data_IF_864284206694
#
_entry.id   IF_864284206694
#
_cell.length_a   1.000
_cell.length_b   1.000
_cell.length_c   1.000
_cell.angle_alpha   90.00
_cell.angle_beta   90.00
_cell.angle_gamma   90.00
#
_symmetry.space_group_name_H-M   'P 1'
#
loop_
_entity.id
_entity.type
_entity.pdbx_description
1 polymer ?
#
# COMPACT_ATOMS: atom_id res chain seq x y z
N UNK A 1 -14.61 0.97 5.53
CA UNK A 1 -14.76 -0.38 4.86
C UNK A 1 -12.94 -0.74 4.33
N UNK A 2 -12.69 -1.98 4.34
CA UNK A 2 -11.27 -2.24 3.26
C UNK A 2 -11.62 -2.93 2.58
N UNK A 3 -10.74 -2.20 1.49
CA UNK A 3 -11.00 -3.33 -0.44
C UNK A 3 -9.26 -3.73 -0.30
N UNK A 4 -9.34 -4.63 -1.14
CA UNK A 4 -7.72 -4.97 -1.35
C UNK A 4 -7.44 -4.60 -2.90
N UNK A 5 -6.01 -4.29 -2.98
CA UNK A 5 -5.50 -3.57 -4.23
C UNK A 5 -4.36 -4.40 -4.71
N UNK A 6 -3.91 -4.15 -5.55
CA UNK A 6 -2.61 -4.58 -6.46
C UNK A 6 -1.88 -3.71 -6.04
N UNK A 7 -0.30 -4.07 -5.92
CA UNK A 7 0.53 -3.09 -5.31
C UNK A 7 0.99 -3.19 -6.83
N UNK A 8 1.55 -1.90 -7.42
CA UNK A 8 2.76 -0.97 -8.14
C UNK A 8 3.39 -0.35 -7.35
N UNK A 9 4.55 -0.30 -8.19
CA UNK A 9 5.57 0.43 -7.20
C UNK A 9 6.27 1.03 -8.14
N UNK A 10 6.26 2.35 -7.47
CA UNK A 10 7.12 3.84 -8.68
C UNK A 10 8.29 4.31 -7.58
N UNK A 11 8.99 4.67 -8.08
CA UNK A 11 9.83 5.72 -6.99
C UNK A 11 9.97 7.07 -6.95
N UNK A 12 9.25 7.59 -8.18
CA UNK A 12 8.65 9.10 -8.47
C UNK A 12 7.22 8.80 -7.72
N UNK A 13 6.38 8.01 -6.99
CA UNK A 13 5.35 7.89 -6.46
C UNK A 13 5.61 9.65 -5.42
N UNK A 14 4.26 10.52 -5.68
CA UNK A 14 4.15 11.38 -4.83
C UNK A 14 4.21 11.47 -3.72
N UNK A 15 4.98 11.47 -2.84
CA UNK A 15 4.63 11.51 -1.42
C UNK A 15 3.83 12.85 -0.85
N UNK A 16 2.34 12.56 -0.48
CA UNK A 16 1.63 13.15 0.13
C UNK A 16 1.88 13.09 1.90
N UNK A 17 1.37 14.27 2.04
CA UNK A 17 2.33 14.52 3.46
C UNK A 17 1.01 14.37 4.91
N UNK A 18 -0.30 13.44 4.20
CA UNK A 18 -0.94 13.42 4.84
C UNK A 18 -1.00 11.51 4.94
N UNK A 19 -0.82 10.59 6.32
CA UNK A 19 -1.18 9.81 6.17
C UNK A 19 -3.01 9.60 6.59
N UNK A 20 -3.49 9.05 5.49
CA UNK A 20 -4.92 8.77 5.65
C UNK A 20 -5.13 7.30 5.30
N UNK A 21 -4.24 6.45 4.94
CA UNK A 21 -4.39 4.54 4.60
C UNK A 21 -3.85 4.19 5.57
N UNK A 22 -4.58 3.21 6.06
CA UNK A 22 -3.91 2.16 6.60
C UNK A 22 -3.48 0.87 5.50
N UNK A 23 -2.48 0.54 4.79
CA UNK A 23 -2.06 -0.89 4.21
C UNK A 23 -1.83 -1.61 5.29
N UNK A 24 -2.15 -2.91 4.97
CA UNK A 24 -1.91 -4.08 5.39
C UNK A 24 -1.14 -5.24 4.08
N UNK A 25 -0.34 -5.84 4.83
CA UNK A 25 -0.14 -6.86 4.04
C UNK A 25 -0.95 -8.42 3.89
N UNK A 26 -0.99 -9.27 3.09
CA UNK A 26 -1.88 -10.18 2.67
C UNK A 26 -1.53 -11.97 3.31
N UNK A 27 -0.09 -11.60 3.45
CA UNK A 27 0.69 -12.99 3.62
C UNK A 27 0.76 -13.20 5.21
N UNK A 28 -0.12 -14.12 6.06
CA UNK A 28 0.11 -14.29 7.72
C UNK A 28 1.43 -14.05 8.21
N UNK A 29 2.37 -15.08 7.73
CA UNK A 29 3.53 -15.72 8.23
C UNK A 29 4.04 -14.42 8.48
N UNK A 30 3.83 -13.21 7.68
CA UNK A 30 4.90 -11.95 7.69
C UNK A 30 3.94 -11.09 7.53
N UNK A 31 2.74 -10.90 8.33
CA UNK A 31 1.99 -10.00 8.09
C UNK A 31 2.86 -8.43 8.71
N UNK A 32 2.41 -7.52 8.12
CA UNK A 32 2.57 -6.20 8.21
C UNK A 32 1.47 -5.60 8.25
N UNK A 33 1.37 -3.89 8.82
CA UNK A 33 0.19 -3.06 8.21
C UNK A 33 1.20 -1.47 8.65
N UNK A 34 0.83 -0.75 7.94
CA UNK A 34 1.72 0.76 8.02
C UNK A 34 1.02 1.85 7.19
N UNK A 35 0.68 2.95 7.88
CA UNK A 35 0.58 4.25 6.78
C UNK A 35 0.97 4.30 5.82
N UNK A 36 0.20 4.93 4.98
CA UNK A 36 0.46 5.30 3.72
C UNK A 36 -0.29 6.63 2.95
N UNK A 37 0.34 7.46 2.59
CA UNK A 37 -0.12 8.80 2.35
C UNK A 37 -0.98 8.79 1.05
N UNK A 38 -0.95 7.23 0.47
CA UNK A 38 -1.23 8.02 -1.10
C UNK A 38 -2.94 7.12 -0.93
N UNK A 39 -3.89 7.35 -1.53
CA UNK A 39 -4.97 5.67 -1.66
C UNK A 39 -4.67 5.45 -3.25
N UNK A 40 -5.60 4.22 -3.25
CA UNK A 40 -5.50 3.52 -4.97
C UNK A 40 -5.79 4.64 -6.27
N UNK A 41 -5.17 4.83 -6.96
CA UNK A 41 -4.94 5.49 -8.50
C UNK A 41 -6.39 5.05 -9.62
N UNK A 42 -6.59 3.71 -9.81
CA UNK A 42 -7.80 3.44 -11.00
C UNK A 42 -9.07 2.38 -9.99
N UNK A 43 -8.54 2.75 -8.73
CA UNK A 43 -9.45 2.20 -8.27
C UNK A 43 -9.53 0.41 -7.72
N UNK A 44 -8.01 -0.37 -8.22
CA UNK A 44 -7.57 -1.71 -8.35
C UNK A 44 -6.30 -1.66 -7.78
N UNK A 45 -5.31 -0.67 -8.18
CA UNK A 45 -3.96 -0.24 -7.74
C UNK A 45 -3.97 0.63 -6.92
N UNK A 46 -2.66 0.27 -6.14
CA UNK A 46 -1.75 1.09 -4.98
C UNK A 46 -0.61 1.52 -5.61
N UNK A 47 0.23 2.76 -5.73
CA UNK A 47 1.38 2.58 -5.70
C UNK A 47 2.01 3.02 -4.55
N UNK A 48 3.43 2.59 -4.02
CA UNK A 48 3.71 2.39 -3.14
C UNK A 48 5.30 2.86 -3.63
N UNK A 49 6.36 3.70 -2.82
CA UNK A 49 7.34 3.99 -2.97
C UNK A 49 8.39 2.57 -2.79
N UNK A 50 9.02 2.44 -3.34
CA UNK A 50 10.21 1.37 -2.69
C UNK A 50 10.58 0.86 -1.19
N UNK A 51 10.53 2.69 -0.57
CA UNK A 51 10.69 2.69 0.75
C UNK A 51 9.32 1.72 1.43
N UNK A 52 8.10 2.27 1.00
CA UNK A 52 6.71 1.84 1.56
C UNK A 52 6.50 0.31 1.28
N UNK A 53 7.18 -0.40 -0.13
CA UNK A 53 6.86 -1.72 -0.49
C UNK A 53 7.57 -2.42 0.80
N UNK A 54 8.65 -2.21 0.96
CA UNK A 54 9.99 -2.42 1.94
C UNK A 54 9.55 -3.27 2.90
N UNK A 55 9.08 -1.55 4.06
CA UNK A 55 8.13 -1.85 5.47
C UNK A 55 7.15 -2.54 5.13
N UNK A 56 6.11 -2.64 3.87
CA UNK A 56 5.34 -3.88 4.27
C UNK A 56 5.75 -5.51 3.66
N UNK A 57 6.67 -5.39 3.22
CA UNK A 57 7.13 -6.66 3.00
C UNK A 57 6.73 -7.19 1.66
N UNK A 58 6.34 -6.37 0.36
CA UNK A 58 5.47 -6.58 -0.28
C UNK A 58 6.41 -5.94 -1.41
N UNK A 59 5.78 -6.66 -2.79
CA UNK A 59 6.39 -6.72 -4.43
C UNK A 59 5.26 -6.13 -5.37
N UNK A 60 5.84 -5.80 -6.57
CA UNK A 60 5.05 -5.33 -7.73
C UNK A 60 4.43 -6.25 -7.86
N UNK A 61 2.48 -6.53 -8.12
CA UNK A 61 1.67 -7.40 -8.16
C UNK A 61 1.25 -8.37 -7.08
N UNK A 62 2.18 -8.07 -5.83
CA UNK A 62 1.50 -8.37 -4.90
C UNK A 62 -0.18 -7.94 -4.31
N UNK A 63 -0.92 -8.48 -3.43
CA UNK A 63 -1.85 -7.69 -2.99
C UNK A 63 -1.96 -6.99 -1.28
N UNK A 64 -2.18 -5.97 -1.25
CA UNK A 64 -2.27 -5.17 -0.12
C UNK A 64 -3.93 -5.32 0.33
N UNK A 65 -4.39 -4.76 1.75
CA UNK A 65 -5.74 -4.86 2.23
C UNK A 65 -5.58 -3.20 2.59
N UNK A 66 -5.92 -2.21 1.80
CA UNK A 66 -6.30 -0.70 2.38
C UNK A 66 -7.67 -0.02 2.86
N UNK A 67 -7.37 0.31 3.88
CA UNK A 67 -8.55 1.16 4.57
C UNK A 67 -7.90 2.79 4.60
N UNK A 68 -9.02 3.32 4.55
CA UNK A 68 -9.50 4.51 4.62
C UNK A 68 -9.27 4.97 5.91
N UNK A 69 -9.21 6.34 6.44
CA UNK A 69 -9.54 6.84 7.82
C UNK A 69 -9.25 8.19 8.03
#
# INVERSE_FOLDING_TARGET
NSQLYQVEMSPNAKQESVSRWLAASTRMLSFTASWVGRGPEDGSTIVLTPQEAERLGVSSGDTVRLLET
#
